data_IF_813423651626
#
_entry.id   IF_813423651626
#
_cell.length_a   1.000
_cell.length_b   1.000
_cell.length_c   1.000
_cell.angle_alpha   90.00
_cell.angle_beta   90.00
_cell.angle_gamma   90.00
#
_symmetry.space_group_name_H-M   'P 1'
#
loop_
_entity.id
_entity.type
_entity.pdbx_description
1 polymer ?
#
# COMPACT_ATOMS: atom_id res chain seq x y z
N UNK A 1 -6.56 -22.07 20.02
CA UNK A 1 -8.12 -22.09 19.04
C UNK A 1 -8.07 -23.30 18.16
N UNK A 2 -9.13 -24.37 18.25
CA UNK A 2 -8.82 -25.33 18.01
C UNK A 2 -10.25 -25.39 16.75
N UNK A 3 -9.71 -25.87 15.30
CA UNK A 3 -10.72 -25.09 14.24
C UNK A 3 -11.91 -26.88 14.32
N UNK A 4 -12.58 -26.76 14.04
CA UNK A 4 -13.54 -27.63 13.44
C UNK A 4 -14.02 -27.92 11.96
N UNK A 5 -13.86 -29.53 12.19
CA UNK A 5 -13.91 -29.98 10.41
C UNK A 5 -15.37 -29.00 9.71
N UNK A 6 -14.30 -28.55 8.27
CA UNK A 6 -15.88 -28.66 7.88
C UNK A 6 -17.04 -29.53 7.21
N UNK A 7 -17.97 -29.25 7.18
CA UNK A 7 -19.10 -30.01 6.61
C UNK A 7 -19.04 -30.41 4.84
N UNK A 8 -19.02 -31.52 5.06
CA UNK A 8 -18.93 -31.83 3.30
C UNK A 8 -19.92 -32.29 2.69
N UNK A 9 -21.21 -30.85 2.50
CA UNK A 9 -22.41 -31.64 1.26
C UNK A 9 -22.22 -31.17 0.26
N UNK A 10 -23.47 -30.92 -0.59
CA UNK A 10 -23.34 -30.20 -2.01
C UNK A 10 -23.38 -28.72 -2.08
N UNK A 11 -24.29 -28.01 -1.01
CA UNK A 11 -24.33 -27.03 -0.72
C UNK A 11 -23.28 -26.30 -0.85
N UNK A 12 -22.32 -26.90 0.70
CA UNK A 12 -21.02 -26.19 1.18
C UNK A 12 -19.60 -26.03 -0.23
N UNK A 13 -19.86 -27.14 -1.19
CA UNK A 13 -19.20 -27.45 -2.48
C UNK A 13 -19.47 -26.43 -3.40
N UNK A 14 -20.79 -26.14 -3.55
CA UNK A 14 -21.19 -25.41 -4.74
C UNK A 14 -20.82 -24.12 -4.03
N UNK A 15 -21.23 -23.22 -2.90
CA UNK A 15 -20.77 -22.14 -2.17
C UNK A 15 -19.70 -21.88 -2.56
N UNK A 16 -18.58 -22.97 -2.15
CA UNK A 16 -17.26 -22.79 -2.26
C UNK A 16 -16.78 -22.41 -3.90
N UNK A 17 -17.19 -22.93 -4.68
CA UNK A 17 -16.74 -23.09 -6.23
C UNK A 17 -17.24 -21.68 -6.79
N UNK A 18 -18.39 -21.26 -6.50
CA UNK A 18 -18.98 -19.67 -6.35
C UNK A 18 -18.02 -18.68 -5.58
N UNK A 19 -17.72 -18.75 -4.33
CA UNK A 19 -17.08 -17.87 -3.79
C UNK A 19 -15.44 -17.65 -5.08
N UNK A 20 -15.03 -19.01 -5.17
CA UNK A 20 -14.09 -19.22 -6.07
C UNK A 20 -13.83 -18.59 -7.28
N UNK A 21 -15.40 -18.39 -7.97
CA UNK A 21 -15.23 -17.84 -9.16
C UNK A 21 -15.35 -16.37 -8.95
N UNK A 22 -16.30 -15.91 -8.06
CA UNK A 22 -16.33 -14.46 -7.73
C UNK A 22 -14.92 -13.60 -7.36
N UNK A 23 -13.73 -14.96 -6.96
CA UNK A 23 -12.41 -14.31 -6.18
C UNK A 23 -11.74 -14.21 -7.87
N UNK A 24 -11.63 -14.70 -8.52
CA UNK A 24 -11.13 -14.71 -10.08
C UNK A 24 -11.56 -13.60 -10.78
N UNK A 25 -12.61 -13.38 -10.55
CA UNK A 25 -13.18 -12.13 -11.53
C UNK A 25 -12.93 -11.12 -10.72
N UNK A 26 -12.83 -10.80 -9.22
CA UNK A 26 -12.42 -10.02 -8.83
C UNK A 26 -11.02 -9.84 -8.79
N UNK A 27 -10.45 -10.37 -9.27
CA UNK A 27 -8.96 -10.52 -9.61
C UNK A 27 -8.62 -10.02 -10.82
N UNK A 28 -9.43 -10.20 -11.84
CA UNK A 28 -9.43 -9.45 -13.51
C UNK A 28 -10.04 -8.32 -12.85
N UNK A 29 -10.86 -8.15 -12.78
CA UNK A 29 -11.62 -6.43 -12.67
C UNK A 29 -10.49 -5.68 -11.67
N UNK A 30 -9.50 -6.25 -11.04
CA UNK A 30 -8.40 -5.32 -10.31
C UNK A 30 -7.31 -5.02 -10.83
N UNK A 31 -7.16 -6.15 -11.79
CA UNK A 31 -6.11 -5.56 -13.14
C UNK A 31 -6.13 -4.87 -13.67
N UNK A 32 -7.70 -4.96 -14.19
CA UNK A 32 -7.82 -3.93 -14.98
C UNK A 32 -7.79 -2.44 -14.44
N UNK A 33 -8.49 -2.53 -13.26
CA UNK A 33 -8.77 -1.12 -12.42
C UNK A 33 -7.21 -0.40 -12.44
N UNK A 34 -6.38 -1.50 -12.13
CA UNK A 34 -4.62 -1.15 -12.20
C UNK A 34 -3.89 -0.33 -13.23
N UNK A 35 -4.56 -0.98 -14.39
CA UNK A 35 -3.83 -1.45 -16.01
C UNK A 35 -4.17 0.22 -16.06
N UNK A 36 -6.00 0.46 -16.58
CA UNK A 36 -6.33 1.61 -16.91
C UNK A 36 -6.05 3.11 -15.78
N UNK A 37 -5.59 2.66 -14.46
CA UNK A 37 -4.82 3.65 -13.98
C UNK A 37 -6.00 4.81 -13.60
N UNK A 38 -7.57 4.47 -13.55
CA UNK A 38 -8.56 5.08 -13.54
C UNK A 38 -8.45 6.50 -12.19
N UNK A 39 -7.85 6.13 -11.38
CA UNK A 39 -8.22 6.67 -10.03
C UNK A 39 -6.82 7.93 -9.97
N UNK A 40 -5.95 7.71 -11.52
CA UNK A 40 -4.34 8.62 -11.23
C UNK A 40 -4.43 9.89 -10.67
N UNK A 41 -6.00 10.46 -10.71
CA UNK A 41 -6.35 12.03 -10.05
C UNK A 41 -6.14 11.88 -8.61
N UNK A 42 -7.07 10.89 -8.16
CA UNK A 42 -7.23 10.54 -6.81
C UNK A 42 -5.56 10.21 -5.84
N UNK A 43 -4.51 9.22 -7.16
CA UNK A 43 -3.28 8.52 -6.58
C UNK A 43 -2.58 9.63 -5.71
N UNK A 44 -2.73 10.48 -7.26
CA UNK A 44 -1.48 11.87 -7.37
C UNK A 44 -1.86 12.58 -6.43
N UNK A 45 -3.29 13.10 -5.86
CA UNK A 45 -3.48 13.89 -4.68
C UNK A 45 -3.56 12.95 -3.37
N UNK A 46 -3.12 12.03 -3.20
CA UNK A 46 -2.99 11.08 -2.24
C UNK A 46 -1.31 11.16 -1.67
N UNK A 47 -0.26 11.63 -3.32
CA UNK A 47 1.20 11.15 -2.93
C UNK A 47 1.13 9.42 -2.73
N UNK A 48 0.72 8.88 -3.38
CA UNK A 48 0.43 7.40 -3.93
C UNK A 48 1.06 7.13 -5.12
N UNK A 49 1.87 5.97 -5.49
CA UNK A 49 2.20 5.21 -6.55
C UNK A 49 1.26 4.44 -6.78
N UNK A 50 0.93 3.39 -8.50
CA UNK A 50 0.28 2.70 -8.52
C UNK A 50 -0.12 1.81 -8.11
N UNK A 51 1.24 0.85 -7.59
CA UNK A 51 0.82 0.00 -6.92
C UNK A 51 0.24 0.02 -5.10
N UNK A 52 0.67 0.94 -4.39
CA UNK A 52 0.73 1.56 -3.37
C UNK A 52 -1.15 2.08 -3.19
N UNK A 53 -1.58 2.81 -4.16
CA UNK A 53 -2.98 3.23 -4.34
C UNK A 53 -3.98 1.96 -4.37
N UNK A 54 -3.89 1.19 -5.50
CA UNK A 54 -4.71 0.17 -6.06
C UNK A 54 -5.04 -0.78 -4.19
N UNK A 55 -3.45 -1.47 -4.08
CA UNK A 55 -3.37 -2.42 -2.67
C UNK A 55 -3.94 -2.39 -2.01
N UNK A 56 -4.87 -3.36 -1.11
CA UNK A 56 -5.53 -3.66 -0.11
C UNK A 56 -4.65 -3.85 1.00
N UNK A 57 -4.52 -2.75 1.94
CA UNK A 57 -4.16 -2.84 3.52
C UNK A 57 -4.84 -2.92 4.76
N UNK A 58 -4.20 -4.00 5.43
CA UNK A 58 -4.74 -4.54 6.90
C UNK A 58 -3.79 -3.44 7.87
N UNK A 59 -4.59 -2.74 8.43
CA UNK A 59 -3.88 -2.10 9.42
C UNK A 59 -4.57 -2.22 10.86
N UNK A 60 -4.08 -2.29 12.10
CA UNK A 60 -4.65 -2.51 13.33
C UNK A 60 -5.02 -1.27 13.58
N UNK A 61 -6.01 -0.90 14.35
CA UNK A 61 -6.43 0.13 15.14
C UNK A 61 -5.53 0.92 16.14
N UNK A 62 -4.49 1.48 16.31
CA UNK A 62 -3.28 2.05 16.84
C UNK A 62 -2.82 3.56 16.53
N UNK A 63 -2.78 4.15 17.41
CA UNK A 63 -1.54 5.11 17.27
C UNK A 63 -0.22 4.95 17.11
N UNK A 64 0.28 5.50 15.84
CA UNK A 64 1.48 4.91 15.83
C UNK A 64 2.32 5.97 15.13
N UNK A 65 3.36 6.04 16.17
CA UNK A 65 4.54 6.74 15.52
C UNK A 65 5.24 6.26 14.42
N UNK A 66 5.59 7.07 13.58
CA UNK A 66 6.61 6.80 12.69
C UNK A 66 7.51 8.23 11.96
N UNK A 67 9.33 7.72 11.81
CA UNK A 67 9.80 8.97 11.28
C UNK A 67 9.84 8.77 9.65
N UNK A 68 10.03 10.17 9.07
CA UNK A 68 10.14 10.10 7.98
C UNK A 68 11.30 9.60 7.44
N UNK A 69 11.31 8.50 6.89
CA UNK A 69 12.85 8.33 6.24
C UNK A 69 13.71 9.29 5.22
N UNK A 70 13.40 9.80 4.66
CA UNK A 70 14.02 11.25 4.63
C UNK A 70 14.49 12.38 5.19
N UNK A 71 13.63 12.82 6.32
CA UNK A 71 14.11 13.98 6.80
C UNK A 71 13.86 13.58 8.60
N UNK A 72 13.59 12.18 8.85
CA UNK A 72 13.10 12.11 10.38
C UNK A 72 12.39 12.81 10.44
N UNK A 73 10.98 13.40 10.70
CA UNK A 73 9.82 14.15 11.14
C UNK A 73 9.46 12.92 11.46
N UNK A 74 9.02 13.08 13.01
CA UNK A 74 7.93 12.09 13.77
C UNK A 74 6.83 12.52 13.32
N UNK A 75 5.91 11.76 12.92
CA UNK A 75 4.33 11.54 12.24
C UNK A 75 3.95 10.63 12.96
N UNK A 76 2.64 10.72 13.48
CA UNK A 76 1.54 10.40 13.69
C UNK A 76 0.37 9.77 13.04
N UNK A 77 -0.06 8.49 13.09
CA UNK A 77 -0.84 7.58 12.72
C UNK A 77 -1.80 7.06 13.26
N UNK A 78 -3.04 6.77 12.77
CA UNK A 78 -4.39 6.12 13.91
C UNK A 78 -4.65 4.73 13.61
N UNK A 79 -3.71 4.20 12.65
CA UNK A 79 -3.55 2.92 12.79
C UNK A 79 -2.18 2.32 11.99
N UNK A 80 -1.45 1.33 12.70
CA UNK A 80 -0.54 0.70 11.80
C UNK A 80 0.37 0.56 10.31
N UNK A 81 -1.00 0.67 9.54
CA UNK A 81 -1.01 1.07 8.42
C UNK A 81 -0.27 2.69 7.96
N UNK A 82 1.10 2.48 8.66
CA UNK A 82 1.49 3.71 8.12
C UNK A 82 2.24 4.17 6.71
N UNK A 83 2.74 5.38 6.71
CA UNK A 83 3.32 6.02 5.35
C UNK A 83 5.09 6.04 6.27
N UNK A 84 5.83 5.98 5.13
CA UNK A 84 7.18 6.20 5.40
C UNK A 84 7.88 7.43 4.96
N UNK A 85 6.93 8.38 3.75
CA UNK A 85 7.53 9.81 3.78
C UNK A 85 6.59 10.33 4.60
N UNK A 86 6.73 11.77 5.15
CA UNK A 86 5.89 12.76 4.83
C UNK A 86 5.30 13.05 3.91
N UNK A 87 4.61 14.26 4.11
CA UNK A 87 4.22 14.69 2.84
C UNK A 87 5.19 15.69 2.16
N UNK A 88 5.69 16.49 2.68
CA UNK A 88 6.49 17.46 1.83
C UNK A 88 7.73 17.37 1.43
N UNK A 89 8.65 15.55 1.81
CA UNK A 89 9.44 14.90 1.52
C UNK A 89 8.75 13.76 0.01
N UNK A 90 7.99 13.69 0.20
CA UNK A 90 6.92 12.58 -1.07
C UNK A 90 6.94 13.39 -2.21
N UNK A 91 6.51 14.96 -1.96
CA UNK A 91 5.89 15.74 -2.92
C UNK A 91 7.20 16.61 -3.43
N UNK A 92 8.36 17.10 -3.04
CA UNK A 92 9.85 17.30 -2.97
C UNK A 92 10.47 16.37 -3.98
N UNK A 93 10.46 15.12 -3.33
CA UNK A 93 11.10 14.04 -4.11
C UNK A 93 10.30 13.58 -5.04
N UNK A 94 9.25 13.62 -5.92
CA UNK A 94 8.22 12.80 -6.75
C UNK A 94 7.99 11.57 -6.20
N UNK A 95 7.41 11.12 -4.96
CA UNK A 95 8.00 9.43 -4.61
C UNK A 95 6.86 9.55 -3.87
N UNK A 96 6.17 8.58 -3.82
CA UNK A 96 5.54 7.15 -2.90
C UNK A 96 5.30 7.81 -1.57
N UNK A 97 4.53 8.73 -1.06
CA UNK A 97 4.81 8.91 0.55
C UNK A 97 4.55 7.59 1.14
N UNK A 98 3.86 6.32 0.81
CA UNK A 98 3.34 4.87 1.46
C UNK A 98 4.48 3.69 1.46
N UNK A 99 5.75 4.04 0.68
CA UNK A 99 6.56 2.85 0.39
C UNK A 99 7.78 3.62 -0.01
N UNK A 100 8.15 4.99 -0.36
CA UNK A 100 9.26 5.74 -1.05
C UNK A 100 9.74 5.40 -2.05
N UNK A 101 9.09 4.39 -2.90
CA UNK A 101 9.46 4.49 -4.09
C UNK A 101 8.48 5.51 -5.03
N UNK A 102 9.59 5.28 -6.36
CA UNK A 102 8.74 6.35 -7.24
C UNK A 102 7.48 6.68 -7.81
N UNK A 103 7.03 7.55 -7.62
CA UNK A 103 5.59 7.75 -7.72
C UNK A 103 4.89 7.03 -8.96
N UNK A 104 5.35 6.88 -10.19
CA UNK A 104 5.71 6.37 -11.27
C UNK A 104 6.31 4.96 -11.86
N UNK A 105 6.87 4.09 -11.19
CA UNK A 105 7.59 3.11 -10.84
C UNK A 105 8.49 3.14 -11.64
N UNK A 106 9.09 4.56 -12.02
CA UNK A 106 10.48 4.50 -12.78
C UNK A 106 11.23 4.24 -11.51
N UNK A 107 12.46 2.93 -12.17
CA UNK A 107 13.74 2.58 -11.18
C UNK A 107 14.61 3.14 -11.03
N UNK A 108 14.54 3.74 -12.85
CA UNK A 108 15.70 4.61 -12.75
C UNK A 108 16.11 5.86 -13.29
N UNK A 109 15.70 6.60 -11.79
CA UNK A 109 16.10 7.99 -11.80
C UNK A 109 17.27 8.26 -11.35
N UNK A 110 17.47 10.04 -11.92
CA UNK A 110 18.81 10.28 -11.34
C UNK A 110 18.28 11.40 -9.93
N UNK A 111 18.96 11.26 -8.74
CA UNK A 111 18.94 12.34 -8.30
C UNK A 111 17.78 11.48 -6.88
N UNK A 112 18.12 10.40 -6.03
CA UNK A 112 16.92 10.15 -4.88
C UNK A 112 17.50 10.94 -3.89
N UNK A 113 16.51 11.48 -2.88
CA UNK A 113 16.81 11.79 -1.41
C UNK A 113 17.55 10.91 -0.75
N UNK A 114 18.48 11.54 0.14
CA UNK A 114 19.43 11.04 1.02
C UNK A 114 18.64 10.13 2.01
N UNK A 115 18.90 9.39 2.55
CA UNK A 115 18.20 8.87 3.86
C UNK A 115 18.33 9.38 4.92
N UNK A 116 17.67 9.28 5.61
CA UNK A 116 17.91 10.34 7.18
C UNK A 116 18.65 8.84 8.10
N UNK A 117 19.59 9.84 8.80
CA UNK A 117 20.38 8.94 9.89
C UNK A 117 20.62 9.72 11.30
N UNK A 118 19.70 8.96 12.00
CA UNK A 118 19.93 9.48 13.70
C UNK A 118 21.58 9.97 14.05
N UNK A 119 22.10 9.10 13.49
CA UNK A 119 24.06 9.44 13.58
C UNK A 119 24.41 10.02 12.62
N UNK A 120 25.08 11.28 12.52
CA UNK A 120 25.46 11.99 11.68
C UNK A 120 26.96 11.01 11.50
N UNK A 121 27.00 10.09 10.53
CA UNK A 121 28.06 9.62 9.64
C UNK A 121 29.22 9.00 10.74
N UNK A 122 29.10 8.02 11.54
CA UNK A 122 30.12 7.01 11.99
C UNK A 122 31.76 7.01 11.21
#
# INVERSE_FOLDING_TARGET
MEQKPQLMNVSSMIGATERAQQRVQAWIDHATKVQADAGKSERLARLECKACFYASRIGGAAMTYRPCMCCGSRELYSSTATDVLCAPCATAGDLCKRCGGDREIRAQRKGWPAAYSETPNA
#
